data_IF_625587939702
#
_entry.id   IF_625587939702
#
_cell.length_a   1.000
_cell.length_b   1.000
_cell.length_c   1.000
_cell.angle_alpha   90.00
_cell.angle_beta   90.00
_cell.angle_gamma   90.00
#
_symmetry.space_group_name_H-M   'P 1'
#
loop_
_entity.id
_entity.type
_entity.pdbx_description
1 polymer ?
#
# COMPACT_ATOMS: atom_id res chain seq x y z
N UNK A 1 -30.88 -6.85 -17.75
CA UNK A 1 -31.39 -6.83 -16.57
C UNK A 1 -32.06 -4.99 -16.72
N UNK A 2 -32.57 -4.04 -16.11
CA UNK A 2 -32.51 -2.88 -16.45
C UNK A 2 -31.76 -2.46 -14.90
N UNK A 3 -31.23 -1.39 -15.16
CA UNK A 3 -31.17 -0.60 -13.76
C UNK A 3 -31.51 -0.56 -12.48
N UNK A 4 -33.20 -0.23 -12.55
CA UNK A 4 -34.01 -0.72 -11.48
C UNK A 4 -33.92 -2.15 -10.68
N UNK A 5 -34.46 -2.88 -12.36
CA UNK A 5 -34.60 -4.46 -11.36
C UNK A 5 -32.84 -4.78 -10.90
N UNK A 6 -31.75 -4.44 -10.84
CA UNK A 6 -30.32 -4.84 -10.71
C UNK A 6 -30.27 -4.12 -9.52
N UNK A 7 -30.94 -2.80 -9.18
CA UNK A 7 -30.40 -2.47 -7.37
C UNK A 7 -31.71 -2.75 -6.61
N UNK A 8 -32.94 -2.78 -7.06
CA UNK A 8 -33.93 -3.90 -6.06
C UNK A 8 -33.22 -5.06 -6.28
N UNK A 9 -33.26 -5.96 -6.79
CA UNK A 9 -32.53 -6.89 -6.22
C UNK A 9 -31.51 -6.77 -4.94
N UNK A 10 -30.47 -6.36 -5.49
CA UNK A 10 -29.12 -5.70 -4.62
C UNK A 10 -29.65 -5.59 -3.31
N UNK A 11 -31.07 -4.25 -3.42
CA UNK A 11 -31.59 -3.58 -1.95
C UNK A 11 -32.13 -4.72 -1.05
N UNK A 12 -33.12 -5.86 -1.92
CA UNK A 12 -33.82 -6.86 -1.15
C UNK A 12 -32.54 -7.72 -0.35
N UNK A 13 -31.63 -8.30 -0.82
CA UNK A 13 -30.84 -9.05 -0.81
C UNK A 13 -29.71 -8.46 0.22
N UNK A 14 -29.52 -7.44 0.40
CA UNK A 14 -28.62 -6.67 1.26
C UNK A 14 -29.34 -6.71 3.02
N UNK A 15 -31.07 -5.93 2.41
CA UNK A 15 -31.40 -5.46 3.14
C UNK A 15 -31.94 -6.66 4.76
N UNK A 16 -31.96 -6.40 5.99
CA UNK A 16 -31.98 -7.13 7.23
C UNK A 16 -30.53 -8.37 7.54
N UNK A 17 -29.29 -8.28 6.39
CA UNK A 17 -27.92 -8.40 6.16
C UNK A 17 -27.00 -8.00 7.22
N UNK A 18 -27.28 -6.29 6.62
CA UNK A 18 -26.23 -5.51 6.49
C UNK A 18 -26.99 -4.18 7.62
N UNK A 19 -25.90 -3.23 7.80
CA UNK A 19 -26.89 -2.00 8.63
C UNK A 19 -27.74 -0.80 7.04
N UNK A 20 -28.15 0.00 7.81
CA UNK A 20 -29.50 0.19 6.47
C UNK A 20 -28.46 1.01 6.18
N UNK A 21 -27.74 1.86 6.77
CA UNK A 21 -26.24 2.79 6.35
C UNK A 21 -25.79 2.13 5.15
N UNK A 22 -25.17 1.23 5.26
CA UNK A 22 -24.00 0.50 4.09
C UNK A 22 -24.88 0.29 3.15
N UNK A 23 -26.39 -0.53 3.45
CA UNK A 23 -27.76 -0.62 2.62
C UNK A 23 -27.66 0.68 1.70
N UNK A 24 -28.06 1.55 2.11
CA UNK A 24 -27.96 2.97 1.26
C UNK A 24 -26.80 3.79 0.14
N UNK A 25 -25.50 3.12 0.90
CA UNK A 25 -24.19 3.36 0.44
C UNK A 25 -24.41 2.54 -0.72
N UNK A 26 -24.22 1.13 -0.81
CA UNK A 26 -23.84 0.18 -1.64
C UNK A 26 -25.36 0.20 -2.87
N UNK A 27 -26.40 0.88 -2.53
CA UNK A 27 -26.94 1.14 -3.56
C UNK A 27 -27.11 2.60 -4.50
N UNK A 28 -26.62 3.09 -3.19
CA UNK A 28 -26.10 4.53 -4.20
C UNK A 28 -24.56 4.49 -5.33
N UNK A 29 -23.34 3.55 -4.40
CA UNK A 29 -22.64 3.15 -5.56
C UNK A 29 -22.89 2.86 -6.81
N UNK A 30 -23.72 1.38 -6.95
CA UNK A 30 -23.78 0.97 -8.00
C UNK A 30 -25.11 1.54 -8.75
N UNK A 31 -26.28 2.35 -8.36
CA UNK A 31 -27.14 3.72 -9.34
C UNK A 31 -25.89 4.43 -9.65
N UNK A 32 -24.78 5.04 -9.30
CA UNK A 32 -23.97 6.08 -9.62
C UNK A 32 -23.26 5.49 -11.16
N UNK A 33 -22.13 4.52 -10.97
CA UNK A 33 -21.63 3.44 -11.20
C UNK A 33 -22.19 3.19 -12.78
N UNK A 34 -23.72 2.90 -12.73
CA UNK A 34 -24.55 2.17 -13.80
C UNK A 34 -24.59 3.69 -14.48
N UNK A 35 -25.10 4.43 -14.06
CA UNK A 35 -25.80 5.85 -14.99
C UNK A 35 -23.95 6.43 -15.70
N UNK A 36 -23.17 6.45 -14.53
CA UNK A 36 -21.63 7.10 -15.35
C UNK A 36 -21.29 5.82 -16.72
N UNK A 37 -21.30 4.82 -16.84
CA UNK A 37 -21.10 3.29 -17.62
C UNK A 37 -22.03 4.22 -18.72
N UNK A 38 -23.24 4.73 -18.41
CA UNK A 38 -24.15 4.57 -19.55
C UNK A 38 -24.48 6.02 -20.18
N UNK A 39 -23.69 6.70 -19.29
CA UNK A 39 -23.36 8.08 -20.36
C UNK A 39 -21.90 8.28 -21.28
N UNK A 40 -21.60 6.95 -21.29
CA UNK A 40 -20.38 6.60 -21.86
C UNK A 40 -20.64 5.99 -22.97
N UNK A 41 -22.23 5.69 -23.10
CA UNK A 41 -22.71 4.90 -24.38
C UNK A 41 -22.99 3.86 -24.30
N UNK A 42 -23.06 2.65 -23.34
CA UNK A 42 -23.60 2.03 -23.23
C UNK A 42 -24.84 1.21 -22.37
N UNK A 43 -25.69 0.47 -22.59
CA UNK A 43 -26.95 0.45 -22.38
C UNK A 43 -27.01 -0.30 -21.15
N UNK A 44 -27.99 0.03 -20.15
CA UNK A 44 -28.32 -0.63 -18.62
C UNK A 44 -28.01 -2.20 -18.95
N UNK A 45 -28.77 -3.33 -19.88
CA UNK A 45 -28.26 -4.11 -19.77
C UNK A 45 -26.68 -4.81 -19.90
N UNK A 46 -26.37 -4.10 -21.01
CA UNK A 46 -25.15 -4.20 -21.34
C UNK A 46 -23.90 -4.15 -19.90
N UNK A 47 -24.26 -2.97 -19.17
CA UNK A 47 -23.20 -3.20 -17.72
C UNK A 47 -23.82 -3.40 -16.86
N UNK A 48 -24.98 -4.07 -16.41
CA UNK A 48 -25.60 -4.80 -15.43
C UNK A 48 -25.30 -6.49 -15.76
N UNK A 49 -25.27 -6.63 -17.35
CA UNK A 49 -24.24 -8.12 -17.60
C UNK A 49 -23.17 -8.44 -17.10
N UNK A 50 -22.31 -6.66 -16.96
CA UNK A 50 -21.02 -6.70 -17.02
C UNK A 50 -20.48 -6.78 -15.60
N UNK A 51 -21.54 -6.03 -14.77
CA UNK A 51 -21.54 -6.65 -13.54
C UNK A 51 -21.83 -7.97 -12.75
N UNK A 52 -22.71 -8.60 -13.61
CA UNK A 52 -23.32 -9.63 -12.96
C UNK A 52 -24.44 -10.07 -12.15
N UNK A 53 -24.36 -11.05 -11.38
CA UNK A 53 -25.82 -11.29 -10.45
C UNK A 53 -25.70 -10.30 -8.86
N UNK A 54 -26.71 -9.36 -9.10
CA UNK A 54 -26.92 -8.74 -7.93
C UNK A 54 -26.73 -9.81 -6.74
N UNK A 55 -26.86 -10.49 -6.59
CA UNK A 55 -27.39 -11.77 -5.38
C UNK A 55 -25.84 -12.02 -4.70
N UNK A 56 -25.03 -12.27 -6.28
CA UNK A 56 -23.39 -12.55 -5.40
C UNK A 56 -23.16 -11.41 -5.07
N UNK A 57 -23.12 -9.81 -5.59
CA UNK A 57 -22.28 -8.86 -5.31
C UNK A 57 -23.02 -8.68 -3.32
N UNK A 58 -24.50 -8.79 -3.51
CA UNK A 58 -24.65 -9.01 -1.77
C UNK A 58 -23.87 -10.06 -1.21
N UNK A 59 -23.76 -11.32 -1.52
CA UNK A 59 -23.25 -12.32 -0.83
C UNK A 59 -21.75 -11.99 -0.47
N UNK A 60 -21.26 -11.20 -1.00
CA UNK A 60 -19.57 -10.97 -1.29
C UNK A 60 -19.68 -9.09 -0.09
N UNK A 61 -20.67 -8.66 -0.26
CA UNK A 61 -20.89 -7.49 0.73
C UNK A 61 -21.05 -8.10 2.22
N UNK A 62 -21.83 -8.89 2.08
CA UNK A 62 -22.39 -9.91 3.45
C UNK A 62 -21.48 -10.49 4.15
N UNK A 63 -20.80 -10.92 3.41
CA UNK A 63 -19.37 -11.97 4.13
C UNK A 63 -18.38 -11.04 4.42
N UNK A 64 -18.21 -9.48 3.94
CA UNK A 64 -16.88 -8.63 4.11
C UNK A 64 -17.36 -7.78 5.60
N UNK A 65 -18.99 -7.53 5.45
CA UNK A 65 -19.49 -6.67 6.58
C UNK A 65 -19.56 -7.87 7.77
N UNK A 66 -19.76 -9.31 7.99
CA UNK A 66 -19.49 -9.89 9.03
C UNK A 66 -18.42 -10.35 9.58
N UNK A 67 -17.40 -10.22 8.46
CA UNK A 67 -16.10 -10.17 8.96
C UNK A 67 -15.51 -8.78 9.43
N UNK A 68 -16.29 -7.97 9.40
CA UNK A 68 -15.67 -6.38 9.47
C UNK A 68 -16.66 -6.44 11.00
N UNK A 69 -17.40 -7.27 10.83
CA UNK A 69 -18.29 -6.55 12.14
C UNK A 69 -18.17 -8.04 13.29
N UNK A 70 -17.68 -8.92 13.40
CA UNK A 70 -17.49 -10.09 13.56
C UNK A 70 -15.42 -9.78 14.39
N UNK A 71 -14.95 -8.74 13.24
CA UNK A 71 -13.41 -8.43 13.50
C UNK A 71 -14.06 -6.83 14.69
N UNK A 72 -15.04 -6.58 14.40
CA UNK A 72 -15.14 -5.29 15.61
C UNK A 72 -16.13 -5.62 16.85
N UNK A 73 -16.63 -7.10 16.68
CA UNK A 73 -17.15 -7.95 17.89
C UNK A 73 -15.57 -7.69 18.98
N UNK A 74 -14.81 -7.84 18.35
CA UNK A 74 -13.57 -8.14 19.37
C UNK A 74 -12.66 -6.06 19.74
N UNK A 75 -13.52 -5.29 19.26
CA UNK A 75 -13.10 -3.86 19.37
C UNK A 75 -13.66 -3.50 20.63
N UNK A 76 -14.26 -3.71 21.61
CA UNK A 76 -14.76 -3.46 23.37
C UNK A 76 -14.58 -4.85 24.29
N UNK A 77 -13.18 -5.21 24.13
CA UNK A 77 -12.98 -5.90 25.32
C UNK A 77 -11.28 -6.00 25.29
N UNK A 78 -10.34 -5.21 26.17
CA UNK A 78 -9.00 -4.76 25.71
C UNK A 78 -8.42 -6.09 25.38
N UNK A 79 -6.78 -5.20 24.99
CA UNK A 79 -5.66 -5.51 25.00
C UNK A 79 -5.50 -6.99 23.88
N UNK A 80 -4.69 -7.08 23.10
CA UNK A 80 -3.80 -7.42 22.33
C UNK A 80 -4.49 -8.00 20.92
N UNK A 81 -3.85 -7.88 19.64
CA UNK A 81 -3.66 -8.97 18.64
C UNK A 81 -4.21 -8.61 17.54
N UNK A 82 -3.48 -7.48 16.80
CA UNK A 82 -3.63 -7.68 15.34
C UNK A 82 -3.04 -8.32 14.28
N UNK A 83 -3.93 -9.04 13.54
CA UNK A 83 -3.55 -9.43 12.23
C UNK A 83 -4.82 -9.92 11.64
N UNK A 84 -5.19 -9.80 10.30
CA UNK A 84 -4.62 -9.34 8.36
C UNK A 84 -5.40 -8.88 7.82
N UNK A 85 -4.68 -7.39 7.67
CA UNK A 85 -5.78 -6.79 6.74
C UNK A 85 -4.97 -6.20 5.46
N UNK A 86 -4.53 -6.46 4.02
CA UNK A 86 -3.62 -6.17 3.01
C UNK A 86 -4.20 -4.56 2.44
N UNK A 87 -3.50 -3.80 3.33
CA UNK A 87 -3.55 -2.26 2.44
C UNK A 87 -1.77 -1.60 2.75
N UNK A 88 -1.31 -0.83 1.61
CA UNK A 88 -0.32 -0.04 2.16
C UNK A 88 -0.78 1.28 3.04
N UNK A 89 -0.73 1.57 4.11
CA UNK A 89 -1.55 2.69 4.72
C UNK A 89 -0.15 3.62 5.10
N UNK A 90 0.44 4.84 4.88
CA UNK A 90 1.52 5.24 5.16
C UNK A 90 0.51 7.00 5.75
N UNK A 91 1.13 6.56 6.98
CA UNK A 91 0.57 7.56 7.79
C UNK A 91 1.63 8.35 8.53
N UNK A 92 1.38 9.83 8.64
CA UNK A 92 3.38 10.47 8.62
C UNK A 92 2.97 10.84 10.15
N UNK A 93 3.01 9.83 11.27
CA UNK A 93 2.59 10.90 12.74
C UNK A 93 4.25 11.55 13.16
N UNK A 94 3.77 13.37 13.36
CA UNK A 94 4.78 13.79 14.15
C UNK A 94 5.76 13.58 15.36
N UNK A 95 4.57 12.44 16.11
CA UNK A 95 5.61 11.71 17.27
C UNK A 95 5.94 10.75 17.40
N UNK A 96 5.87 9.33 16.15
CA UNK A 96 6.64 8.21 16.10
C UNK A 96 7.39 8.13 14.62
N UNK A 97 7.70 9.02 13.67
CA UNK A 97 8.07 8.56 11.93
C UNK A 97 7.57 7.46 11.45
N UNK A 98 7.98 7.44 10.34
CA UNK A 98 7.20 6.49 9.01
C UNK A 98 7.03 5.63 9.62
N UNK A 99 5.63 5.09 10.34
CA UNK A 99 4.74 4.31 10.39
C UNK A 99 4.45 3.40 8.87
N UNK A 100 4.87 2.37 8.13
CA UNK A 100 4.80 1.62 6.76
C UNK A 100 4.03 0.08 7.33
N UNK A 101 2.79 0.07 7.44
CA UNK A 101 2.07 -1.13 7.21
C UNK A 101 1.95 -2.18 5.94
N UNK A 102 2.68 -3.08 5.86
CA UNK A 102 2.17 -3.75 4.66
C UNK A 102 1.64 -5.43 5.27
N UNK A 103 0.15 -5.13 4.76
CA UNK A 103 -0.74 -6.15 4.46
C UNK A 103 -0.45 -7.28 4.76
N UNK A 104 -0.42 -8.20 5.76
CA UNK A 104 -0.27 -9.64 6.23
C UNK A 104 1.13 -9.73 7.06
N UNK A 105 2.09 -8.99 6.52
CA UNK A 105 3.62 -9.36 7.51
C UNK A 105 3.30 -8.20 8.63
N UNK A 106 3.59 -8.60 9.80
CA UNK A 106 3.62 -8.03 11.19
C UNK A 106 5.63 -7.50 10.97
N UNK A 107 6.13 -6.42 10.49
CA UNK A 107 6.85 -5.56 10.28
C UNK A 107 6.59 -5.41 12.17
N UNK A 108 7.17 -6.10 12.83
CA UNK A 108 7.55 -5.81 14.17
C UNK A 108 8.09 -4.35 13.81
N UNK A 109 8.14 -3.34 14.74
CA UNK A 109 8.37 -1.50 14.62
C UNK A 109 10.22 -1.89 14.84
N UNK A 110 10.56 -2.96 15.51
CA UNK A 110 11.57 -3.65 15.95
C UNK A 110 12.59 -4.37 14.43
N UNK A 111 11.81 -4.42 13.48
CA UNK A 111 12.35 -4.75 12.42
C UNK A 111 12.55 -3.60 11.41
N UNK A 112 11.88 -2.62 11.53
CA UNK A 112 12.17 -1.60 10.96
C UNK A 112 13.34 -0.94 11.22
N UNK A 113 13.50 -0.59 12.87
CA UNK A 113 14.75 -0.65 13.50
C UNK A 113 16.06 -1.07 12.91
N UNK A 114 16.19 -2.30 12.88
CA UNK A 114 17.36 -3.27 12.71
C UNK A 114 17.73 -3.14 11.01
N UNK A 115 16.37 -2.53 9.98
CA UNK A 115 16.62 -3.04 9.01
C UNK A 115 17.72 -1.17 8.62
N UNK A 116 16.70 -0.52 9.15
CA UNK A 116 17.32 1.07 9.02
C UNK A 116 19.65 0.36 9.38
N UNK A 117 19.41 0.72 10.98
CA UNK A 117 20.74 -0.16 11.27
C UNK A 117 21.37 -0.59 9.88
N UNK A 118 20.69 -1.79 9.81
CA UNK A 118 21.60 -2.38 8.40
C UNK A 118 21.96 -1.78 6.94
N UNK A 119 20.63 -0.95 6.62
CA UNK A 119 21.01 0.40 5.62
C UNK A 119 21.99 1.07 6.09
N UNK A 120 22.52 1.84 7.07
CA UNK A 120 22.72 2.51 7.60
C UNK A 120 24.62 1.93 7.70
N UNK A 121 24.65 0.78 8.28
CA UNK A 121 26.20 -0.50 7.78
C UNK A 121 26.14 -0.51 6.49
N UNK A 122 25.33 -0.59 5.15
CA UNK A 122 25.59 -0.82 4.50
C UNK A 122 26.54 0.29 3.21
N UNK A 123 25.54 1.48 3.96
CA UNK A 123 25.99 2.76 3.42
C UNK A 123 27.56 2.86 3.82
N UNK A 124 28.24 2.48 5.37
CA UNK A 124 29.16 3.03 5.89
C UNK A 124 30.55 2.20 4.90
N UNK A 125 29.61 0.60 4.97
CA UNK A 125 30.60 -0.04 4.27
C UNK A 125 30.82 0.45 2.79
N UNK A 126 30.14 0.94 2.39
CA UNK A 126 29.75 1.48 0.22
C UNK A 126 30.65 2.56 -0.08
N UNK A 127 31.07 3.74 1.50
CA UNK A 127 31.70 4.94 1.77
C UNK A 127 33.27 4.48 1.70
N UNK A 128 32.91 3.44 3.11
CA UNK A 128 34.55 2.63 3.24
C UNK A 128 35.43 1.99 2.13
N UNK A 129 34.20 0.92 1.53
CA UNK A 129 34.90 0.27 0.05
C UNK A 129 35.64 1.80 -0.97
N UNK A 130 34.37 2.76 -1.27
CA UNK A 130 35.10 4.03 -2.09
C UNK A 130 36.19 4.62 -2.08
N UNK A 131 36.41 4.65 -0.46
CA UNK A 131 37.87 5.69 0.29
C UNK A 131 38.71 4.55 -0.16
N UNK A 132 39.04 3.11 0.35
CA UNK A 132 39.69 1.68 0.17
C UNK A 132 39.82 1.42 -0.98
N UNK A 133 39.27 2.00 -2.51
CA UNK A 133 39.11 1.43 -4.00
C UNK A 133 39.56 3.04 -4.04
N UNK A 134 39.93 3.89 -3.64
CA UNK A 134 40.06 5.20 -4.29
C UNK A 134 41.76 5.48 -3.92
N UNK A 135 42.40 4.98 -2.35
CA UNK A 135 43.41 5.11 -1.87
C UNK A 135 44.59 4.11 -2.96
N UNK A 136 44.33 2.98 -3.79
CA UNK A 136 45.04 2.63 -4.81
C UNK A 136 45.26 3.02 -5.88
N UNK A 137 44.53 4.02 -6.21
CA UNK A 137 44.45 5.22 -7.48
C UNK A 137 45.12 6.14 -7.11
N UNK A 138 45.27 6.81 -6.02
CA UNK A 138 45.44 7.95 -5.87
C UNK A 138 46.84 7.99 -5.05
N UNK A 139 47.80 6.50 -4.72
CA UNK A 139 49.03 6.47 -4.76
C UNK A 139 49.68 6.51 -6.26
N UNK A 140 49.17 5.65 -7.04
CA UNK A 140 49.80 5.96 -8.25
C UNK A 140 49.91 7.19 -8.73
N UNK A 141 48.44 8.05 -8.83
CA UNK A 141 48.35 9.46 -9.53
C UNK A 141 49.64 10.22 -8.58
N UNK A 142 49.61 10.34 -7.05
CA UNK A 142 50.91 10.95 -6.41
C UNK A 142 51.88 10.54 -6.95
N UNK A 143 52.61 9.48 -7.11
CA UNK A 143 53.68 9.17 -7.50
C UNK A 143 53.73 9.73 -8.77
N UNK A 144 52.88 9.75 -9.81
CA UNK A 144 52.99 10.37 -11.25
C UNK A 144 53.31 11.79 -11.22
N UNK A 145 52.63 12.69 -9.92
CA UNK A 145 52.41 13.77 -9.84
C UNK A 145 54.29 14.07 -9.29
N UNK A 146 54.65 13.76 -8.28
CA UNK A 146 55.79 13.29 -7.98
C UNK A 146 56.72 13.55 -8.77
N UNK A 147 56.48 12.50 -9.63
CA UNK A 147 57.82 12.38 -10.83
C UNK A 147 57.69 13.94 -11.47
N UNK A 148 56.43 13.77 -11.97
CA UNK A 148 56.08 15.31 -12.81
C UNK A 148 56.86 16.34 -11.91
N UNK A 149 56.42 16.83 -10.83
CA UNK A 149 57.29 17.78 -10.09
C UNK A 149 58.89 17.71 -9.99
N UNK A 150 59.04 16.37 -9.95
CA UNK A 150 60.95 16.23 -9.84
C UNK A 150 61.42 16.51 -11.29
N UNK A 151 61.05 15.94 -12.28
CA UNK A 151 61.10 16.25 -13.41
C UNK A 151 60.88 17.94 -14.03
N UNK A 152 59.78 18.67 -13.70
CA UNK A 152 59.53 19.68 -13.70
C UNK A 152 60.18 20.99 -13.06
N UNK A 153 59.82 20.57 -11.65
CA UNK A 153 60.18 21.20 -10.37
C UNK A 153 61.59 21.74 -10.16
N UNK A 154 62.55 21.07 -10.84
CA UNK A 154 63.68 21.32 -10.46
C UNK A 154 64.41 22.31 -12.29
N UNK A 155 63.59 23.27 -12.10
CA UNK A 155 63.70 23.74 -12.98
C UNK A 155 63.15 25.36 -12.66
N UNK A 156 63.36 25.60 -11.53
CA UNK A 156 63.00 26.93 -10.82
C UNK A 156 64.41 27.27 -10.07
#
# INVERSE_FOLDING_TARGET
>A
MTKQEFLHELQVALQGEIDQAAVNENIRFYDNYIMEESRKGKTEEEVTAQLGSPRLIAKTLIDTSEKIASSQGQYYSGDYGSDTGRGFQADYSEQNGWDVRFGGLKLNSWYGKLLLIMIAVLLIVIVANVVAFLLPILVPIILLLLLYSLIFGNRR
#
